data_IF_334731126474
#
_entry.id   IF_334731126474
#
_cell.length_a   1.000
_cell.length_b   1.000
_cell.length_c   1.000
_cell.angle_alpha   90.00
_cell.angle_beta   90.00
_cell.angle_gamma   90.00
#
_symmetry.space_group_name_H-M   'P 1'
#
loop_
_entity.id
_entity.type
_entity.pdbx_description
1 polymer ?
#
# COMPACT_ATOMS: atom_id res chain seq x y z
N UNK A 1 -16.48 10.82 0.40
CA UNK A 1 -15.80 12.03 -0.30
C UNK A 1 -14.38 11.93 0.04
N UNK A 2 -14.13 12.15 1.29
CA UNK A 2 -12.88 12.43 2.27
C UNK A 2 -11.68 11.27 1.82
N UNK A 3 -11.86 9.86 2.38
CA UNK A 3 -11.18 9.07 1.70
C UNK A 3 -11.26 8.69 -0.02
N UNK A 4 -12.31 9.25 -0.73
CA UNK A 4 -11.94 9.28 -1.97
C UNK A 4 -10.81 10.33 -2.37
N UNK A 5 -11.06 11.57 -1.96
CA UNK A 5 -10.41 12.86 -2.47
C UNK A 5 -8.65 12.05 -1.73
N UNK A 6 -8.26 11.66 -0.70
CA UNK A 6 -7.17 11.19 -0.22
C UNK A 6 -6.41 9.99 -1.12
N UNK A 7 -7.04 8.85 -1.37
CA UNK A 7 -6.65 8.17 -2.59
C UNK A 7 -6.59 8.67 -3.89
N UNK A 8 -7.14 9.86 -4.15
CA UNK A 8 -6.67 10.36 -5.19
C UNK A 8 -5.28 11.70 -5.01
N UNK A 9 -5.64 12.13 -3.97
CA UNK A 9 -4.35 12.46 -3.37
C UNK A 9 -2.88 11.94 -3.83
N UNK A 10 -3.44 10.81 -3.02
CA UNK A 10 -1.63 9.55 -3.18
C UNK A 10 -1.38 9.25 -3.95
N UNK A 11 -2.35 8.82 -5.08
CA UNK A 11 -2.30 8.60 -6.26
C UNK A 11 -1.31 9.21 -7.29
N UNK A 12 -1.65 10.86 -6.85
CA UNK A 12 -1.09 12.06 -7.44
C UNK A 12 0.59 12.28 -6.77
N UNK A 13 0.38 12.08 -5.77
CA UNK A 13 1.85 12.21 -4.83
C UNK A 13 2.92 10.85 -5.34
N UNK A 14 2.07 9.89 -5.58
CA UNK A 14 2.89 8.58 -6.13
C UNK A 14 3.29 8.50 -7.29
N UNK A 15 2.49 9.17 -8.11
CA UNK A 15 2.48 8.79 -9.22
C UNK A 15 3.20 10.01 -9.99
N UNK A 16 2.98 11.70 -9.83
CA UNK A 16 4.23 12.79 -10.05
C UNK A 16 5.57 12.14 -9.24
N UNK A 17 5.51 11.86 -7.91
CA UNK A 17 6.61 11.74 -7.40
C UNK A 17 7.69 10.85 -8.08
N UNK A 18 7.51 9.86 -8.92
CA UNK A 18 7.92 8.52 -9.74
C UNK A 18 8.73 9.90 -10.94
N UNK A 19 8.95 11.01 -11.08
CA UNK A 19 9.07 12.01 -12.09
C UNK A 19 10.23 12.51 -11.08
N UNK A 20 10.26 12.23 -9.58
CA UNK A 20 11.48 12.92 -9.27
C UNK A 20 12.88 11.87 -9.12
N UNK A 21 13.95 12.24 -9.12
CA UNK A 21 15.56 11.05 -8.92
C UNK A 21 14.82 10.44 -7.88
N UNK A 22 15.42 8.89 -7.51
CA UNK A 22 15.20 8.31 -6.67
C UNK A 22 15.44 8.36 -5.20
N UNK A 23 16.30 9.13 -5.28
CA UNK A 23 16.51 9.54 -3.92
C UNK A 23 14.99 10.73 -3.47
N UNK A 24 14.88 11.61 -4.26
CA UNK A 24 14.27 12.35 -3.72
C UNK A 24 12.36 11.45 -3.89
N UNK A 25 12.29 10.38 -4.41
CA UNK A 25 11.48 9.74 -4.50
C UNK A 25 11.02 8.93 -3.08
N UNK A 26 12.31 8.38 -2.49
CA UNK A 26 12.45 7.65 -1.32
C UNK A 26 12.17 8.56 -0.17
N UNK A 27 12.08 10.07 -0.46
CA UNK A 27 11.76 10.49 0.80
C UNK A 27 9.73 11.01 0.65
N UNK A 28 9.48 10.98 -0.68
CA UNK A 28 7.95 10.93 -0.79
C UNK A 28 7.47 9.73 -0.06
N UNK A 29 8.28 8.62 -0.17
CA UNK A 29 7.97 7.22 0.00
C UNK A 29 8.30 7.56 1.70
N UNK A 30 9.14 7.75 2.51
CA UNK A 30 9.06 7.56 3.43
C UNK A 30 8.29 8.15 4.12
N UNK A 31 7.82 9.39 4.03
CA UNK A 31 6.45 10.76 4.20
C UNK A 31 5.17 9.65 4.35
N UNK A 32 5.06 8.93 3.33
CA UNK A 32 4.18 7.50 3.26
C UNK A 32 3.97 6.39 4.37
N UNK A 33 5.16 6.09 4.10
CA UNK A 33 5.71 5.16 5.32
C UNK A 33 5.32 5.62 6.84
N UNK A 34 6.13 6.79 6.96
CA UNK A 34 5.38 7.45 8.07
C UNK A 34 4.25 7.58 8.17
N UNK A 35 3.15 8.19 7.85
CA UNK A 35 1.85 8.23 7.58
C UNK A 35 1.34 6.97 8.07
N UNK A 36 1.51 6.00 7.33
CA UNK A 36 1.14 4.61 7.05
C UNK A 36 1.09 3.91 9.15
N UNK A 37 2.60 4.08 9.27
CA UNK A 37 2.86 3.73 10.98
C UNK A 37 2.06 4.40 11.87
N UNK A 38 1.76 5.66 11.51
CA UNK A 38 1.07 6.04 12.41
C UNK A 38 -0.44 5.95 12.67
N UNK A 39 -1.06 6.15 11.36
CA UNK A 39 -2.48 5.32 11.22
C UNK A 39 -2.68 4.34 11.74
N UNK A 40 -1.45 3.19 11.62
CA UNK A 40 -2.03 1.71 11.39
C UNK A 40 -1.72 2.22 13.37
N UNK A 41 -1.01 2.45 14.02
CA UNK A 41 -1.27 2.36 14.95
C UNK A 41 -2.50 3.15 15.92
N UNK A 42 -2.86 3.96 15.46
CA UNK A 42 -3.99 4.84 15.89
C UNK A 42 -5.23 4.11 15.75
N UNK A 43 -5.16 3.12 14.64
CA UNK A 43 -6.81 2.57 14.52
C UNK A 43 -6.25 1.12 15.41
N UNK A 44 -5.54 0.74 15.03
CA UNK A 44 -4.97 -0.53 15.68
C UNK A 44 -5.27 -0.66 16.94
N UNK A 45 -4.67 0.19 17.60
CA UNK A 45 -4.38 0.63 19.07
C UNK A 45 -3.63 -0.95 19.88
N UNK A 46 -2.40 -1.23 19.17
CA UNK A 46 -1.81 -2.47 19.74
C UNK A 46 -1.14 -2.68 21.34
N UNK A 47 -1.19 -3.58 21.51
CA UNK A 47 -0.95 -3.90 23.20
C UNK A 47 0.78 -2.95 23.29
N UNK A 48 1.58 -2.81 22.39
CA UNK A 48 2.58 -2.16 22.86
C UNK A 48 2.94 -0.99 21.73
N UNK A 49 2.06 -0.27 21.28
CA UNK A 49 2.71 0.99 20.27
C UNK A 49 3.58 1.69 20.33
N UNK A 50 4.27 1.55 21.55
CA UNK A 50 6.14 2.04 20.96
C UNK A 50 6.75 0.99 20.51
N UNK A 51 6.88 -0.07 21.10
CA UNK A 51 7.19 -1.28 19.66
C UNK A 51 6.87 -1.23 18.46
N UNK A 52 5.58 -1.47 18.29
CA UNK A 52 5.33 -1.26 16.96
C UNK A 52 5.96 -0.32 16.05
N UNK A 53 5.47 1.07 16.41
CA UNK A 53 6.19 2.59 15.82
C UNK A 53 8.02 2.16 15.95
N UNK A 54 8.00 1.94 16.73
CA UNK A 54 9.57 2.20 17.08
C UNK A 54 10.21 1.09 15.76
N UNK A 55 10.05 -0.01 15.59
CA UNK A 55 10.30 -1.22 14.42
C UNK A 55 10.05 -0.82 13.19
N UNK A 56 8.65 -0.39 13.01
CA UNK A 56 8.10 0.06 12.09
C UNK A 56 8.62 1.37 11.66
N UNK A 57 8.83 2.53 11.70
CA UNK A 57 10.14 3.33 11.85
C UNK A 57 11.12 3.05 11.37
N UNK A 58 12.18 2.16 11.89
CA UNK A 58 13.52 1.35 12.05
C UNK A 58 13.05 0.96 10.66
N UNK A 59 12.42 0.27 10.21
CA UNK A 59 12.20 -0.83 9.15
C UNK A 59 11.65 0.17 8.20
N UNK A 60 11.25 1.50 8.03
CA UNK A 60 10.92 2.28 6.81
C UNK A 60 12.28 2.94 6.19
N UNK A 61 13.40 3.05 7.58
CA UNK A 61 14.55 3.88 7.42
C UNK A 61 15.18 3.06 6.83
N UNK A 62 15.16 1.59 7.69
CA UNK A 62 16.58 1.06 7.04
C UNK A 62 15.97 0.47 5.15
N UNK A 63 14.72 0.39 5.20
CA UNK A 63 14.04 -0.17 3.72
C UNK A 63 14.65 0.67 3.02
N UNK A 64 14.56 1.87 3.29
CA UNK A 64 14.60 3.07 2.32
C UNK A 64 16.26 3.75 1.76
N UNK A 65 16.67 3.27 2.88
CA UNK A 65 18.30 3.49 2.84
C UNK A 65 18.97 2.53 2.04
N UNK A 66 18.64 0.72 1.81
CA UNK A 66 18.87 0.00 1.05
C UNK A 66 18.38 -0.18 -0.24
N UNK A 67 17.01 0.25 -0.26
CA UNK A 67 16.31 0.53 -1.50
C UNK A 67 16.75 1.74 -2.46
N UNK A 68 17.94 2.56 -1.76
CA UNK A 68 18.42 3.61 -2.58
C UNK A 68 20.07 2.96 -2.88
N UNK A 69 20.66 2.63 -1.85
CA UNK A 69 22.18 2.29 -2.14
C UNK A 69 22.66 0.84 -2.17
N UNK A 70 21.55 -0.11 -2.36
CA UNK A 70 22.07 -1.44 -2.39
C UNK A 70 22.18 -1.81 -3.86
N UNK A 71 23.14 -2.41 -4.34
CA UNK A 71 23.68 -3.25 -5.86
C UNK A 71 23.88 -4.61 -5.89
N UNK A 72 23.22 -4.79 -6.91
CA UNK A 72 21.71 -4.42 -7.55
C UNK A 72 20.60 -4.53 -7.18
N UNK A 73 19.65 -2.74 -8.01
CA UNK A 73 18.80 -3.18 -6.83
C UNK A 73 17.41 -4.34 -7.38
N UNK A 74 17.61 -4.68 -6.29
CA UNK A 74 16.63 -6.14 -5.63
C UNK A 74 15.20 -5.97 -4.73
N UNK A 75 14.38 -6.50 -4.43
CA UNK A 75 13.68 -7.04 -3.78
C UNK A 75 14.00 -7.72 -2.25
N UNK A 76 15.49 -8.65 -2.83
CA UNK A 76 16.03 -9.51 -1.91
C UNK A 76 16.34 -9.10 -0.65
N UNK A 77 16.74 -7.26 -0.84
CA UNK A 77 17.57 -6.98 0.32
C UNK A 77 16.26 -6.19 1.15
N UNK A 78 15.08 -6.39 0.75
CA UNK A 78 13.95 -6.02 1.26
C UNK A 78 13.33 -7.19 2.19
N UNK A 79 13.32 -8.21 1.60
CA UNK A 79 13.54 -9.23 2.63
C UNK A 79 13.83 -9.36 3.40
N UNK A 80 15.49 -9.33 3.67
CA UNK A 80 16.40 -8.96 4.92
C UNK A 80 15.91 -7.77 5.74
N UNK A 81 15.40 -6.78 5.25
CA UNK A 81 14.55 -5.66 6.53
C UNK A 81 13.81 -6.09 6.70
N UNK A 82 12.87 -7.00 6.36
CA UNK A 82 12.09 -7.44 6.49
C UNK A 82 11.62 -8.40 8.14
N UNK A 83 12.98 -9.16 7.71
CA UNK A 83 13.52 -10.09 8.90
C UNK A 83 14.14 -9.68 10.13
N UNK A 84 14.84 -8.86 9.11
CA UNK A 84 15.90 -7.76 10.74
C UNK A 84 14.45 -7.28 11.44
N UNK A 85 13.50 -6.97 10.74
CA UNK A 85 12.71 -5.99 11.84
C UNK A 85 11.59 -7.48 12.53
N UNK A 86 11.07 -8.20 11.99
CA UNK A 86 10.48 -9.34 12.48
C UNK A 86 11.62 -10.12 14.19
N UNK A 87 12.70 -10.00 13.65
CA UNK A 87 13.68 -10.26 14.72
C UNK A 87 13.63 -9.28 15.81
N UNK A 88 13.95 -8.07 15.65
CA UNK A 88 13.76 -6.84 16.40
C UNK A 88 12.44 -6.94 16.85
N UNK A 89 11.30 -6.89 16.51
CA UNK A 89 10.02 -6.90 17.09
C UNK A 89 10.12 -8.30 18.31
N UNK A 90 10.45 -9.42 17.82
CA UNK A 90 10.86 -11.23 18.95
C UNK A 90 11.48 -10.06 20.40
N UNK A 91 12.32 -9.80 19.80
CA UNK A 91 12.98 -9.47 20.68
C UNK A 91 12.77 -7.82 22.05
N UNK A 92 12.08 -6.72 21.13
CA UNK A 92 11.19 -5.85 21.52
C UNK A 92 10.20 -6.68 22.71
N UNK A 93 9.46 -7.68 22.06
CA UNK A 93 8.42 -7.99 23.34
C UNK A 93 8.80 -8.58 24.08
N UNK A 94 9.85 -9.32 23.50
CA UNK A 94 10.73 -10.26 25.27
C UNK A 94 11.47 -9.42 26.42
N UNK A 95 11.57 -8.02 25.63
CA UNK A 95 12.46 -7.23 26.84
C UNK A 95 11.07 -6.39 27.32
N UNK A 96 10.24 -6.93 26.93
CA UNK A 96 8.66 -6.12 27.93
C UNK A 96 8.67 -6.14 28.81
N UNK A 97 8.41 -5.62 30.22
CA UNK A 97 8.58 -5.78 31.95
C UNK A 97 6.91 -6.41 32.17
N UNK A 98 5.55 -5.86 31.21
CA UNK A 98 4.55 -5.90 31.57
C UNK A 98 3.71 -6.57 30.64
N UNK A 99 2.95 -7.88 30.81
CA UNK A 99 1.89 -7.98 29.79
C UNK A 99 2.36 -9.11 29.16
N UNK A 100 2.55 -10.14 29.27
CA UNK A 100 2.93 -11.41 28.22
C UNK A 100 1.30 -11.65 27.59
N UNK A 101 0.30 -11.38 28.19
CA UNK A 101 -0.73 -12.07 27.46
C UNK A 101 -1.14 -11.76 25.96
N UNK A 102 -0.63 -10.81 25.22
CA UNK A 102 -1.08 -10.95 24.15
C UNK A 102 0.41 -9.93 23.03
N UNK A 103 0.93 -10.53 23.29
CA UNK A 103 2.12 -11.08 22.70
C UNK A 103 2.13 -11.03 21.37
N UNK A 104 1.07 -12.06 20.72
CA UNK A 104 0.61 -12.47 19.77
C UNK A 104 0.27 -11.42 18.72
N UNK A 105 -0.41 -10.45 19.43
CA UNK A 105 -1.28 -9.61 18.58
C UNK A 105 -0.50 -8.54 18.39
N UNK A 106 0.60 -8.02 19.23
CA UNK A 106 1.32 -7.30 19.55
C UNK A 106 2.42 -7.48 18.49
N UNK A 107 3.15 -8.71 17.79
CA UNK A 107 4.15 -9.31 16.85
C UNK A 107 3.13 -9.23 15.69
N UNK A 108 1.81 -9.23 15.75
CA UNK A 108 1.02 -9.22 14.13
C UNK A 108 1.05 -8.09 13.72
N UNK A 109 0.60 -7.02 15.19
CA UNK A 109 0.39 -5.17 14.62
C UNK A 109 1.70 -5.23 14.25
N UNK A 110 3.28 -5.39 15.14
CA UNK A 110 4.05 -5.21 14.51
C UNK A 110 4.75 -5.54 12.71
N UNK A 111 4.20 -6.87 12.44
CA UNK A 111 4.30 -7.88 11.51
C UNK A 111 3.40 -6.61 10.29
N UNK A 112 2.52 -6.28 10.85
CA UNK A 112 1.38 -6.00 9.65
C UNK A 112 1.67 -4.71 8.90
N UNK A 113 2.73 -3.45 10.38
CA UNK A 113 3.21 -2.51 10.10
C UNK A 113 4.48 -2.28 9.06
N UNK A 114 5.28 -3.74 9.45
CA UNK A 114 6.69 -3.49 9.19
C UNK A 114 6.59 -3.99 7.57
N UNK A 115 5.71 -4.66 7.12
CA UNK A 115 5.89 -5.30 5.87
C UNK A 115 4.78 -4.07 5.14
N UNK A 116 4.00 -3.72 5.53
CA UNK A 116 3.52 -2.26 4.86
C UNK A 116 4.21 -1.60 4.72
N UNK A 117 4.90 -0.92 5.84
CA UNK A 117 6.02 0.08 5.18
C UNK A 117 7.20 -0.26 3.97
N UNK A 118 7.85 -1.73 3.92
CA UNK A 118 8.48 -2.18 3.68
C UNK A 118 8.29 -2.22 2.13
N UNK A 119 6.55 -2.60 1.92
CA UNK A 119 6.01 -3.06 0.73
C UNK A 119 6.30 -1.85 -0.07
N UNK A 120 6.29 -0.61 0.55
CA UNK A 120 6.48 0.55 0.07
C UNK A 120 7.49 0.98 -0.80
N UNK A 121 8.73 0.17 0.40
CA UNK A 121 10.14 1.12 -0.35
C UNK A 121 10.25 -0.09 -2.29
N UNK A 122 9.34 -0.93 -2.35
CA UNK A 122 9.55 -2.02 -3.28
C UNK A 122 9.41 -0.52 -4.63
N UNK A 123 8.58 0.28 -4.28
CA UNK A 123 8.45 1.35 -5.41
C UNK A 123 9.75 2.07 -5.81
N UNK A 124 10.62 2.35 -4.80
CA UNK A 124 11.95 2.86 -4.89
C UNK A 124 13.08 2.26 -5.15
N UNK A 125 12.88 0.82 -5.47
CA UNK A 125 13.69 0.04 -6.06
C UNK A 125 13.37 -0.01 -7.58
N UNK A 126 11.87 -0.24 -8.05
CA UNK A 126 11.34 -0.13 -8.88
C UNK A 126 11.70 1.23 -10.00
N UNK A 127 11.47 2.36 -9.21
CA UNK A 127 12.56 4.01 -9.76
C UNK A 127 13.83 3.60 -10.60
N UNK A 128 14.67 2.70 -9.73
CA UNK A 128 15.72 2.77 -10.24
C UNK A 128 16.39 1.73 -11.45
N UNK A 129 15.22 1.14 -12.27
CA UNK A 129 15.35 0.64 -13.31
C UNK A 129 14.90 1.12 -14.38
N UNK A 130 16.10 0.97 -15.19
CA UNK A 130 15.22 1.50 -16.81
C UNK A 130 13.61 1.38 -17.21
N UNK A 131 13.13 2.56 -17.48
CA UNK A 131 11.52 2.46 -17.66
C UNK A 131 11.19 2.44 -16.03
N UNK A 132 11.57 2.44 -15.11
CA UNK A 132 11.22 1.85 -13.39
C UNK A 132 9.77 3.63 -13.62
N UNK A 133 9.92 5.02 -13.74
CA UNK A 133 9.18 5.89 -13.88
C UNK A 133 8.07 5.52 -14.53
N UNK A 134 8.00 5.04 -15.92
CA UNK A 134 6.56 4.69 -16.42
C UNK A 134 5.85 3.73 -16.35
N UNK A 135 6.74 2.26 -15.56
CA UNK A 135 6.30 1.59 -14.97
C UNK A 135 5.52 1.85 -13.69
N UNK A 136 6.13 2.50 -12.87
CA UNK A 136 5.39 3.00 -11.69
C UNK A 136 3.85 3.44 -12.05
N UNK A 137 3.97 4.87 -13.10
CA UNK A 137 2.89 5.31 -13.37
C UNK A 137 1.41 4.23 -13.86
N UNK A 138 2.02 3.36 -14.64
CA UNK A 138 1.26 2.67 -15.55
C UNK A 138 0.56 1.26 -14.29
N UNK A 139 0.82 1.03 -13.41
CA UNK A 139 0.54 0.39 -11.70
C UNK A 139 -0.24 1.14 -11.02
N UNK A 140 0.35 2.44 -10.94
CA UNK A 140 -0.20 2.80 -9.04
C UNK A 140 -1.11 4.13 -9.57
N UNK A 141 -1.19 4.68 -10.75
CA UNK A 141 -2.69 5.79 -11.10
C UNK A 141 -3.41 4.82 -11.59
N UNK A 142 -3.38 3.72 -12.05
CA UNK A 142 -4.58 2.31 -12.57
C UNK A 142 -5.26 2.15 -11.02
N UNK A 143 -4.25 1.96 -10.13
CA UNK A 143 -4.69 1.57 -8.59
C UNK A 143 -5.23 2.04 -7.98
N UNK A 144 -4.93 3.79 -8.07
CA UNK A 144 -6.08 4.76 -7.75
C UNK A 144 -6.81 5.27 -8.36
N UNK A 145 -7.29 5.14 -9.51
CA UNK A 145 -8.46 5.42 -10.13
C UNK A 145 -9.34 4.29 -9.82
N UNK A 146 -8.77 2.52 -10.08
CA UNK A 146 -9.88 2.05 -9.45
C UNK A 146 -10.07 1.76 -7.98
N UNK A 147 -9.70 2.71 -7.06
CA UNK A 147 -9.83 2.76 -5.38
C UNK A 147 -11.06 3.71 -5.58
N UNK A 148 -10.75 5.00 -6.26
CA UNK A 148 -11.06 6.18 -6.34
C UNK A 148 -12.35 6.05 -7.14
N UNK A 149 -12.73 5.24 -8.51
CA UNK A 149 -13.91 5.22 -8.72
C UNK A 149 -14.91 3.54 -7.86
N UNK A 150 -14.01 2.66 -7.79
CA UNK A 150 -14.98 1.94 -6.73
C UNK A 150 -16.12 2.58 -5.54
N UNK A 151 -15.25 3.83 -4.45
CA UNK A 151 -15.67 4.46 -3.34
C UNK A 151 -16.95 5.38 -4.15
N UNK A 152 -16.47 6.17 -5.07
CA UNK A 152 -17.74 7.19 -5.39
C UNK A 152 -18.81 6.51 -6.21
N UNK A 153 -18.31 5.27 -6.94
CA UNK A 153 -19.66 4.97 -7.20
C UNK A 153 -20.15 3.55 -5.79
N UNK A 154 -19.83 3.23 -4.96
CA UNK A 154 -20.52 3.31 -3.56
C UNK A 154 -21.06 4.16 -2.94
N UNK A 155 -20.85 4.98 -2.83
CA UNK A 155 -21.24 6.33 -3.04
C UNK A 155 -22.71 6.54 -3.48
N UNK A 156 -22.63 6.56 -4.73
CA UNK A 156 -23.82 6.96 -5.49
C UNK A 156 -24.93 5.89 -5.41
N UNK A 157 -24.83 4.83 -5.81
CA UNK A 157 -24.83 3.30 -5.82
C UNK A 157 -24.61 2.19 -5.03
N UNK A 158 -25.08 2.45 -3.88
CA UNK A 158 -24.47 1.50 -3.25
C UNK A 158 -24.90 0.11 -3.06
N UNK A 159 -26.05 -0.33 -3.74
CA UNK A 159 -26.54 -1.91 -3.83
C UNK A 159 -26.22 -2.39 -5.44
N UNK A 160 -25.94 -4.01 -5.56
CA UNK A 160 -25.42 -4.79 -3.90
C UNK A 160 -24.24 -4.70 -3.29
N UNK A 161 -24.93 -4.55 -1.94
CA UNK A 161 -23.53 -4.52 -1.23
C UNK A 161 -23.21 -6.20 -0.97
N UNK A 162 -21.41 -5.73 -0.55
CA UNK A 162 -21.48 -7.16 -0.46
C UNK A 162 -21.26 -7.88 0.77
N UNK A 163 -21.97 -6.85 1.04
CA UNK A 163 -21.86 -7.40 3.01
C UNK A 163 -22.77 -6.18 3.38
N UNK A 164 -23.58 -6.79 4.12
CA UNK A 164 -24.66 -5.43 4.49
C UNK A 164 -24.21 -4.56 5.86
N UNK A 165 -23.16 -4.92 6.68
CA UNK A 165 -22.20 -4.62 7.31
C UNK A 165 -20.74 -3.64 7.25
N UNK A 166 -20.93 -3.05 5.84
CA UNK A 166 -19.40 -2.72 4.85
C UNK A 166 -20.26 -1.93 3.72
N UNK A 167 -20.14 -1.10 3.68
CA UNK A 167 -20.65 0.27 2.28
C UNK A 167 -19.66 0.33 1.25
N UNK A 168 -19.02 -1.01 0.90
CA UNK A 168 -18.58 -1.61 -0.33
C UNK A 168 -20.00 -2.08 -1.17
N UNK A 169 -20.01 -1.83 -2.28
CA UNK A 169 -20.58 -2.57 -3.59
C UNK A 169 -19.57 -3.36 -4.54
N UNK A 170 -20.50 -4.58 -4.99
CA UNK A 170 -19.65 -5.21 -5.78
C UNK A 170 -19.30 -4.61 -7.03
N UNK A 171 -20.69 -3.76 -7.36
CA UNK A 171 -20.63 -3.13 -8.80
C UNK A 171 -19.46 -1.58 -8.55
N UNK A 172 -19.48 -0.94 -7.59
CA UNK A 172 -18.13 -0.62 -7.46
C UNK A 172 -16.95 -1.12 -7.63
N UNK A 173 -16.98 -2.10 -6.95
CA UNK A 173 -15.49 -2.86 -6.96
C UNK A 173 -15.35 -3.51 -8.67
N UNK A 174 -16.08 -3.56 -9.46
CA UNK A 174 -16.07 -4.21 -10.96
C UNK A 174 -15.57 -2.74 -11.74
N UNK A 175 -16.71 -1.80 -11.51
CA UNK A 175 -16.65 -0.66 -12.47
C UNK A 175 -14.93 -0.23 -11.94
N UNK A 176 -14.72 0.08 -10.96
CA UNK A 176 -13.17 0.44 -10.42
C UNK A 176 -12.07 0.00 -11.26
N UNK A 177 -12.31 -1.52 -11.67
CA UNK A 177 -11.85 -2.18 -11.71
C UNK A 177 -11.28 -2.50 -13.51
N UNK A 178 -12.74 -1.97 -14.04
CA UNK A 178 -12.66 -1.90 -15.48
C UNK A 178 -11.96 -0.29 -15.60
N UNK A 179 -12.19 0.57 -14.80
CA UNK A 179 -11.41 2.32 -15.08
C UNK A 179 -10.02 1.94 -14.55
N UNK A 180 -9.37 1.37 -13.89
CA UNK A 180 -8.48 1.21 -13.38
C UNK A 180 -7.52 0.34 -14.96
N UNK A 181 -7.98 -0.66 -15.44
CA UNK A 181 -7.42 -1.53 -16.72
C UNK A 181 -7.64 -0.71 -17.63
N UNK A 182 -8.46 0.09 -17.89
CA UNK A 182 -8.75 1.09 -19.12
C UNK A 182 -8.04 2.78 -18.57
N UNK A 183 -7.27 2.76 -17.73
CA UNK A 183 -6.46 3.84 -17.24
C UNK A 183 -4.78 3.29 -17.99
N UNK A 184 -4.89 1.92 -17.54
CA UNK A 184 -3.32 1.58 -17.72
C UNK A 184 -3.13 1.07 -18.83
N UNK A 185 -4.37 1.06 -20.01
CA UNK A 185 -4.43 0.75 -21.31
C UNK A 185 -4.01 2.49 -22.06
N UNK A 186 -4.25 3.15 -21.76
CA UNK A 186 -4.28 4.52 -22.08
C UNK A 186 -2.94 4.62 -21.75
N UNK A 187 -2.37 5.18 -20.52
CA UNK A 187 -0.84 5.18 -20.24
C UNK A 187 -0.36 4.66 -20.85
N UNK A 188 -0.03 3.25 -21.35
CA UNK A 188 0.35 2.40 -21.71
C UNK A 188 0.67 2.23 -23.34
N UNK A 189 -0.39 2.88 -24.23
CA UNK A 189 -0.52 3.52 -25.36
C UNK A 189 -0.33 5.00 -25.85
N UNK A 190 0.33 5.76 -24.52
CA UNK A 190 0.59 6.83 -24.74
C UNK A 190 2.37 7.18 -24.17
N UNK A 191 2.69 6.10 -23.65
CA UNK A 191 4.27 6.05 -23.02
C UNK A 191 5.10 5.11 -23.62
N UNK A 192 6.20 6.19 -24.52
CA UNK A 192 7.42 5.31 -25.04
C UNK A 192 7.86 4.14 -24.69
N UNK A 193 7.93 3.33 -24.92
CA UNK A 193 8.66 1.55 -24.59
C UNK A 193 7.42 0.53 -23.81
N UNK A 194 6.24 0.76 -23.54
CA UNK A 194 5.46 0.19 -23.11
C UNK A 194 4.16 -0.43 -24.28
N UNK A 195 3.51 -0.96 -24.38
CA UNK A 195 2.53 -1.82 -24.83
C UNK A 195 1.15 -1.44 -24.18
N UNK A 196 -0.07 -1.07 -25.14
CA UNK A 196 -1.32 -1.32 -24.21
C UNK A 196 -1.43 -2.37 -23.26
N UNK A 197 -1.71 -3.57 -24.02
CA UNK A 197 -1.91 -4.94 -23.65
C UNK A 197 -1.16 -4.83 -22.39
N UNK A 198 0.33 -4.88 -22.44
CA UNK A 198 0.96 -5.60 -20.95
C UNK A 198 0.90 -4.18 -19.87
N UNK A 199 0.82 -3.07 -20.18
CA UNK A 199 0.99 -2.18 -19.37
C UNK A 199 -1.11 -2.23 -18.88
N UNK A 200 -2.26 -2.52 -19.33
CA UNK A 200 -3.26 -2.70 -18.93
C UNK A 200 -3.15 -4.16 -17.93
N UNK A 201 -2.67 -5.13 -17.99
CA UNK A 201 -2.46 -6.43 -17.32
C UNK A 201 -1.54 -5.68 -15.74
N UNK A 202 -0.73 -5.23 -16.19
CA UNK A 202 0.48 -4.55 -14.86
C UNK A 202 -0.40 -3.82 -13.79
N UNK A 203 -1.47 -2.84 -15.05
CA UNK A 203 -2.38 -2.01 -13.95
C UNK A 203 -3.69 -2.50 -13.43
N UNK A 204 -4.20 -3.58 -14.28
CA UNK A 204 -5.26 -4.48 -13.64
C UNK A 204 -4.53 -5.09 -12.17
N UNK A 205 -3.94 -6.14 -12.45
CA UNK A 205 -3.10 -6.75 -11.21
C UNK A 205 -2.80 -5.73 -9.91
N UNK A 206 -2.56 -4.81 -10.17
CA UNK A 206 -1.90 -3.85 -9.26
C UNK A 206 -3.38 -3.09 -8.34
N UNK A 207 -4.08 -2.81 -9.82
CA UNK A 207 -5.59 -2.18 -8.84
C UNK A 207 -6.81 -3.62 -8.34
N UNK A 208 -6.35 -4.39 -8.86
CA UNK A 208 -7.32 -5.59 -8.25
C UNK A 208 -6.76 -5.68 -6.26
N UNK A 209 -5.11 -6.01 -6.57
CA UNK A 209 -4.57 -6.38 -4.82
C UNK A 209 -5.18 -4.29 -4.46
N UNK A 210 -4.45 -3.45 -4.70
CA UNK A 210 -5.45 -1.78 -4.31
C UNK A 210 -6.70 -2.17 -3.94
N UNK A 211 -7.47 -2.36 -4.68
CA UNK A 211 -9.11 -3.05 -4.49
C UNK A 211 -9.41 -3.75 -3.20
N UNK A 212 -8.79 -4.81 -3.15
CA UNK A 212 -9.26 -6.04 -2.39
C UNK A 212 -8.73 -5.46 -0.92
N UNK A 213 -7.44 -4.79 -0.58
CA UNK A 213 -6.71 -4.14 0.64
C UNK A 213 -7.25 -3.03 1.05
N UNK A 214 -8.02 -2.45 -0.19
CA UNK A 214 -8.82 -1.35 0.74
C UNK A 214 -10.43 -1.46 1.15
N UNK A 215 -10.61 -2.73 0.35
CA UNK A 215 -11.96 -3.80 0.48
C UNK A 215 -11.94 -4.39 1.63
N UNK A 216 -10.69 -5.29 2.27
CA UNK A 216 -10.20 -5.73 3.54
C UNK A 216 -10.17 -4.89 4.72
N UNK A 217 -9.52 -3.62 4.67
CA UNK A 217 -9.21 -2.71 5.86
C UNK A 217 -11.20 -2.48 6.25
N UNK A 218 -12.13 -2.00 4.94
CA UNK A 218 -13.36 -1.73 5.68
C UNK A 218 -14.26 -2.91 6.29
N UNK A 219 -13.88 -4.18 5.88
CA UNK A 219 -14.19 -5.41 6.73
C UNK A 219 -13.59 -5.31 8.14
N UNK A 220 -12.20 -5.25 7.93
CA UNK A 220 -11.83 -5.33 9.47
C UNK A 220 -12.48 -4.32 9.96
N UNK A 221 -12.55 -3.09 9.84
CA UNK A 221 -13.27 -1.94 10.46
C UNK A 221 -14.74 -2.13 10.88
N UNK A 222 -15.54 -2.94 10.14
CA UNK A 222 -16.90 -3.27 10.15
C UNK A 222 -17.12 -4.21 11.85
N UNK A 223 -15.60 -5.24 11.36
CA UNK A 223 -15.56 -6.67 12.41
C UNK A 223 -15.27 -5.80 13.65
N UNK A 224 -14.59 -5.02 13.78
CA UNK A 224 -14.71 -3.83 15.39
C UNK A 224 -15.68 -3.55 15.78
N UNK A 225 -16.20 -2.75 14.80
CA UNK A 225 -17.85 -1.92 15.36
C UNK A 225 -18.06 -2.92 15.67
N UNK A 226 -19.27 -4.20 15.18
CA UNK A 226 -19.54 -5.23 15.45
C UNK A 226 -19.17 -5.91 17.18
N UNK A 227 -17.84 -6.00 17.35
CA UNK A 227 -17.12 -6.25 18.59
C UNK A 227 -16.84 -5.73 19.95
N UNK A 228 -18.01 -4.34 19.51
CA UNK A 228 -18.10 -3.32 19.97
C UNK A 228 -17.11 -2.42 20.64
N UNK A 229 -15.84 -2.34 19.76
CA UNK A 229 -14.97 -1.46 19.86
C UNK A 229 -15.37 -0.24 19.30
N UNK A 230 -14.86 1.33 19.80
CA UNK A 230 -15.18 1.87 19.77
C UNK A 230 -14.34 2.50 18.05
N UNK A 231 -14.95 3.40 17.42
CA UNK A 231 -14.82 3.23 15.97
C UNK A 231 -13.04 4.27 15.42
N UNK A 232 -12.48 3.86 14.71
CA UNK A 232 -11.70 4.83 14.37
C UNK A 232 -11.05 5.91 14.11
N UNK A 233 -10.34 6.46 15.18
CA UNK A 233 -10.14 8.36 15.26
C UNK A 233 -10.58 8.70 13.70
N UNK A 234 -10.79 9.82 13.50
CA UNK A 234 -10.82 10.66 12.13
C UNK A 234 -9.70 11.56 12.40
N UNK A 235 -8.48 11.51 11.39
CA UNK A 235 -8.90 10.96 10.10
C UNK A 235 -8.18 9.92 9.58
N UNK A 236 -7.77 9.19 10.68
CA UNK A 236 -6.71 7.70 10.59
C UNK A 236 -7.69 6.78 9.70
N UNK A 237 -9.16 6.77 10.63
CA UNK A 237 -9.61 5.85 9.51
C UNK A 237 -10.11 5.92 8.77
N UNK A 238 -10.08 6.69 7.77
CA UNK A 238 -10.49 7.11 6.70
C UNK A 238 -9.90 7.02 5.62
N UNK A 239 -7.98 7.34 6.31
CA UNK A 239 -7.02 7.50 5.09
C UNK A 239 -6.54 5.58 4.89
N UNK A 240 -6.22 5.07 6.45
CA UNK A 240 -6.06 3.44 6.44
C UNK A 240 -6.32 2.77 5.15
N UNK A 241 -7.83 2.66 4.87
CA UNK A 241 -7.92 2.13 3.74
C UNK A 241 -7.22 2.49 1.87
N UNK A 242 -6.79 3.20 1.85
CA UNK A 242 -6.61 3.96 0.98
C UNK A 242 -4.72 3.46 0.72
N UNK A 243 -4.18 4.11 2.10
CA UNK A 243 -2.11 4.11 2.01
C UNK A 243 -2.25 2.28 2.42
N UNK A 244 -3.11 1.73 3.49
CA UNK A 244 -2.75 0.00 2.91
C UNK A 244 -2.76 -0.31 1.59
N UNK A 245 -3.73 -0.04 0.82
CA UNK A 245 -3.97 -0.55 -0.66
C UNK A 245 -3.04 -0.14 -1.39
N UNK A 246 -2.63 1.06 -1.29
CA UNK A 246 -0.85 1.12 -2.02
C UNK A 246 0.55 0.56 -1.45
N UNK A 247 0.05 0.40 -0.27
CA UNK A 247 1.14 -0.39 0.39
C UNK A 247 1.25 -1.69 -0.51
N UNK A 248 0.68 -2.14 -0.26
CA UNK A 248 0.09 -3.52 -0.61
C UNK A 248 0.40 -3.90 -1.69
N UNK A 249 0.10 -2.67 -3.14
CA UNK A 249 0.06 -2.83 -4.12
C UNK A 249 1.31 -2.41 -4.70
N UNK A 250 2.40 -2.04 -4.20
CA UNK A 250 3.15 -1.45 -4.30
C UNK A 250 4.34 -2.77 -4.91
N UNK A 251 4.46 -3.92 -4.02
CA UNK A 251 5.31 -4.83 -4.63
C UNK A 251 5.04 -5.69 -5.67
N UNK A 252 3.47 -5.35 -5.82
CA UNK A 252 2.62 -5.95 -6.92
C UNK A 252 2.97 -5.28 -8.25
N UNK A 253 2.78 -3.80 -7.74
CA UNK A 253 3.12 -3.37 -8.88
C UNK A 253 4.99 -3.34 -9.59
N UNK A 254 5.63 -3.84 -8.90
CA UNK A 254 7.41 -4.20 -8.86
C UNK A 254 6.78 -5.62 -9.77
N UNK A 255 6.45 -6.15 -9.49
CA UNK A 255 6.30 -7.49 -9.78
C UNK A 255 5.53 -7.82 -11.01
N UNK A 256 4.79 -7.13 -11.09
CA UNK A 256 3.64 -6.66 -12.90
C UNK A 256 5.05 -6.12 -13.86
N UNK A 257 5.71 -5.00 -13.51
CA UNK A 257 6.64 -4.35 -13.95
C UNK A 257 7.90 -5.68 -14.16
N UNK A 258 8.17 -5.96 -13.63
CA UNK A 258 9.24 -6.85 -13.80
C UNK A 258 9.23 -8.03 -15.12
N UNK A 259 8.09 -8.45 -14.95
CA UNK A 259 7.12 -9.61 -15.82
C UNK A 259 6.65 -8.81 -17.35
N UNK A 260 6.34 -7.92 -17.37
CA UNK A 260 5.45 -7.19 -18.20
C UNK A 260 6.23 -6.25 -18.76
N UNK A 261 6.59 -5.10 -18.45
CA UNK A 261 6.92 -3.73 -18.31
C UNK A 261 8.76 -3.98 -18.74
N UNK A 262 9.16 -3.99 -17.80
CA UNK A 262 11.03 -4.43 -17.53
C UNK A 262 11.13 -5.09 -18.76
N UNK A 263 12.00 -5.00 -20.32
CA UNK A 263 12.65 -5.58 -20.75
C UNK A 263 13.79 -6.18 -20.24
N UNK A 264 13.52 -6.87 -19.37
CA UNK A 264 14.73 -7.85 -19.10
C UNK A 264 15.52 -8.29 -20.41
N UNK A 265 16.63 -7.92 -20.99
CA UNK A 265 17.28 -9.34 -22.06
C UNK A 265 17.41 -10.50 -21.81
#
# INVERSE_FOLDING_TARGET
MAAVGFAGLLTLVLGLGALLPSSLYAVVIFAIQVGYAITWTQVDRPPAPRIVAGVGLAAAVAADLVAIWAEPPSLAWLAYVTAAAFVAAVVGELTRPAGRERVTESLGATLAVTVGVVALASLVVLSRHPWGTQSIVACVVPAGVAVMVARLIDLIAPYPRLASQVSRGGLGALLGLVAGAATAAVIGSLSAGLTAGAAAVAGLVTALIALVVDLSVSYVQAGRQLAGEPPAPVPAGLIQGPVTAFALAAPVAYMASALLLLNYP
#
